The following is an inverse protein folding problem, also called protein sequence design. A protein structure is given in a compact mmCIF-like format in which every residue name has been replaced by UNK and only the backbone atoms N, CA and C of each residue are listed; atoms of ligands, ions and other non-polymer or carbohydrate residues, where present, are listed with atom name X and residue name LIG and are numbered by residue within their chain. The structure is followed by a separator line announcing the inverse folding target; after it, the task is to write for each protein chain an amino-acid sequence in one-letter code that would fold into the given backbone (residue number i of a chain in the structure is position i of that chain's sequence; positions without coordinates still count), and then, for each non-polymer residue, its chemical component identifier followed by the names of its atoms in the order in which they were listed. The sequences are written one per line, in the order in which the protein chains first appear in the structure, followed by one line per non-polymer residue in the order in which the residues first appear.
data_IF_502978064922
#
_entry.id   IF_502978064922
#
_cell.length_a   1.000
_cell.length_b   1.000
_cell.length_c   1.000
_cell.angle_alpha   90.00
_cell.angle_beta   90.00
_cell.angle_gamma   90.00
#
_symmetry.space_group_name_H-M   'P 1'
#
loop_
_entity.id
_entity.type
_entity.pdbx_description
1 polymer ?
#
# COMPACT_ATOMS: atom_id res chain seq x y z
N UNK A 1 16.65 6.72 7.21
CA UNK A 1 15.72 5.86 6.54
C UNK A 1 16.64 4.75 6.92
N UNK A 2 15.51 3.62 7.64
CA UNK A 2 16.09 2.51 8.04
C UNK A 2 15.38 1.08 7.67
N UNK A 3 16.19 0.32 7.24
CA UNK A 3 15.64 -1.23 6.59
C UNK A 3 15.79 -1.72 7.87
N UNK A 4 14.41 -2.78 8.14
CA UNK A 4 13.53 -3.12 8.95
C UNK A 4 13.49 -4.76 8.84
N UNK A 5 13.79 -6.41 9.58
CA UNK A 5 12.40 -7.34 9.56
C UNK A 5 11.81 -7.01 10.19
N UNK A 6 10.59 -6.89 9.46
CA UNK A 6 9.10 -6.80 10.25
C UNK A 6 8.60 -8.19 10.55
N UNK A 7 8.82 -8.99 12.00
CA UNK A 7 8.77 -9.88 12.39
C UNK A 7 6.88 -10.15 12.06
N UNK A 8 6.42 -8.96 12.95
CA UNK A 8 4.71 -8.77 13.19
C UNK A 8 3.90 -8.28 11.62
N UNK A 9 4.10 -8.80 10.42
CA UNK A 9 3.12 -8.46 9.53
C UNK A 9 1.69 -8.95 9.81
N UNK A 10 1.31 -7.70 10.40
CA UNK A 10 -0.38 -7.82 10.87
C UNK A 10 -1.22 -7.55 9.48
N UNK A 11 -1.61 -8.05 8.78
CA UNK A 11 -2.03 -8.63 7.70
C UNK A 11 -3.71 -8.29 8.39
N UNK A 12 -4.11 -7.44 8.59
CA UNK A 12 -5.85 -7.03 9.15
C UNK A 12 -6.81 -6.32 8.09
N UNK A 13 -8.25 -6.23 8.38
CA UNK A 13 -8.98 -5.94 7.81
C UNK A 13 -8.72 -3.97 8.24
N UNK A 14 -8.90 -3.06 7.37
CA UNK A 14 -8.57 -1.94 7.72
C UNK A 14 -9.89 -1.10 8.84
N UNK A 15 -10.60 -1.73 9.15
CA UNK A 15 -11.56 -1.61 10.71
C UNK A 15 -12.08 0.22 9.78
N UNK A 16 -11.85 0.48 8.33
CA UNK A 16 -12.86 1.46 8.49
C UNK A 16 -13.69 1.83 7.17
N UNK A 17 -14.21 2.41 6.49
CA UNK A 17 -15.22 2.48 5.36
C UNK A 17 -14.98 1.47 4.24
N UNK A 18 -13.67 1.36 4.12
CA UNK A 18 -13.40 0.01 2.93
C UNK A 18 -12.83 -0.96 3.16
N UNK A 19 -13.35 -1.91 2.22
CA UNK A 19 -12.92 -3.46 3.01
C UNK A 19 -11.26 -3.70 2.33
N UNK A 20 -10.30 -2.93 2.07
CA UNK A 20 -8.93 -2.99 2.14
C UNK A 20 -8.76 -3.71 3.34
N UNK A 21 -7.86 -4.62 2.77
CA UNK A 21 -6.80 -5.72 3.39
C UNK A 21 -5.54 -5.02 3.58
N UNK A 22 -4.88 -4.89 4.49
CA UNK A 22 -3.99 -3.60 5.19
C UNK A 22 -2.71 -4.23 5.50
N UNK A 23 -1.46 -5.38 4.77
CA UNK A 23 -0.29 -5.73 5.03
C UNK A 23 1.19 -4.05 5.15
N UNK A 24 1.82 -4.00 6.01
CA UNK A 24 2.31 -3.27 6.33
C UNK A 24 3.96 -3.35 5.43
N UNK A 25 4.30 -2.55 4.51
CA UNK A 25 5.96 -2.51 3.77
C UNK A 25 6.52 -1.66 4.08
N UNK A 26 5.50 -0.83 5.41
CA UNK A 26 7.08 0.19 5.70
C UNK A 26 6.46 1.50 6.65
N UNK A 27 6.84 2.01 7.33
CA UNK A 27 6.17 3.37 8.47
C UNK A 27 6.73 4.37 7.91
N UNK A 28 6.28 5.56 8.26
CA UNK A 28 6.24 6.99 7.78
C UNK A 28 6.05 7.49 6.87
N UNK A 29 6.57 8.23 6.51
CA UNK A 29 6.35 9.67 4.85
C UNK A 29 6.93 10.39 4.96
N UNK A 30 7.94 10.53 3.56
CA UNK A 30 8.57 11.46 3.10
C UNK A 30 7.65 12.97 3.05
N UNK A 31 6.96 13.18 2.88
CA UNK A 31 5.81 14.00 2.92
C UNK A 31 5.29 14.54 4.06
N UNK A 32 5.42 16.03 4.15
CA UNK A 32 4.94 16.15 5.70
C UNK A 32 3.67 17.28 5.63
N UNK A 33 2.56 16.33 4.78
CA UNK A 33 1.24 17.36 4.91
C UNK A 33 0.67 17.40 6.28
N UNK A 34 0.14 18.56 6.44
CA UNK A 34 -0.11 19.46 8.01
C UNK A 34 -1.56 18.26 8.14
N UNK A 35 -2.34 18.05 7.37
CA UNK A 35 -4.04 17.07 7.76
C UNK A 35 -3.24 15.31 7.90
N UNK A 36 -2.00 14.90 8.15
CA UNK A 36 -1.76 13.70 7.98
C UNK A 36 -1.41 13.08 9.24
N UNK A 37 -2.47 12.08 9.49
CA UNK A 37 -2.50 11.61 11.35
C UNK A 37 -0.73 11.36 11.41
N UNK A 38 -0.18 10.41 10.55
CA UNK A 38 0.96 9.95 10.35
C UNK A 38 1.98 11.06 10.68
N UNK A 39 1.67 12.11 10.86
CA UNK A 39 2.50 13.76 11.16
C UNK A 39 2.49 13.84 12.79
N UNK A 40 1.32 13.24 13.49
CA UNK A 40 1.17 13.22 14.88
C UNK A 40 1.95 12.58 15.39
N UNK A 41 2.60 11.39 14.83
CA UNK A 41 2.55 10.03 15.47
C UNK A 41 4.54 10.06 14.89
N UNK A 42 4.74 11.22 14.08
CA UNK A 42 6.11 10.73 12.94
C UNK A 42 7.06 11.40 13.82
N UNK A 43 7.32 10.97 14.95
CA UNK A 43 8.68 11.21 15.60
C UNK A 43 9.92 10.00 15.43
N UNK A 44 9.70 9.45 14.30
CA UNK A 44 10.40 8.09 13.99
C UNK A 44 11.08 8.29 12.38
N UNK A 45 11.96 7.73 11.95
CA UNK A 45 12.29 7.89 10.50
C UNK A 45 11.33 6.81 10.26
N UNK A 46 11.45 7.16 8.72
CA UNK A 46 11.18 6.24 7.40
C UNK A 46 11.88 5.43 7.58
N UNK A 47 11.06 3.70 7.75
CA UNK A 47 11.22 2.40 8.29
C UNK A 47 10.94 1.63 6.77
N UNK A 48 11.33 0.78 6.54
CA UNK A 48 11.41 0.16 5.12
C UNK A 48 11.40 -1.48 5.31
N UNK A 49 10.88 -2.18 4.99
CA UNK A 49 10.83 -3.55 5.43
C UNK A 49 11.40 -4.44 4.49
N UNK A 50 12.80 -5.11 5.22
CA UNK A 50 13.86 -5.54 4.30
C UNK A 50 13.33 -7.23 3.91
N UNK A 51 12.38 -7.78 4.48
CA UNK A 51 11.66 -8.80 4.28
C UNK A 51 10.35 -8.60 3.32
N UNK A 52 10.38 -8.09 2.48
CA UNK A 52 9.50 -8.36 0.85
C UNK A 52 8.81 -9.87 0.93
N UNK A 53 9.91 -10.92 0.79
CA UNK A 53 9.31 -12.12 0.37
C UNK A 53 8.40 -12.77 1.53
N UNK A 54 8.80 -12.73 2.79
CA UNK A 54 8.37 -13.23 3.90
C UNK A 54 6.91 -12.22 4.18
N UNK A 55 6.74 -11.14 3.70
CA UNK A 55 5.62 -10.23 3.44
C UNK A 55 4.52 -11.17 2.72
N UNK A 56 4.60 -11.78 1.25
CA UNK A 56 4.48 -11.65 -0.03
C UNK A 56 3.71 -13.40 0.77
N UNK A 57 4.78 -14.03 1.17
CA UNK A 57 4.62 -15.55 1.41
C UNK A 57 3.32 -14.97 2.61
N UNK A 58 3.01 -14.14 3.69
CA UNK A 58 2.16 -14.31 4.55
C UNK A 58 1.10 -13.72 3.91
N UNK A 59 0.75 -12.57 2.60
CA UNK A 59 -0.37 -12.60 1.70
C UNK A 59 -0.70 -13.91 1.22
N UNK A 60 -0.23 -14.65 1.11
CA UNK A 60 -0.22 -16.18 0.06
C UNK A 60 -1.09 -16.57 1.27
N UNK A 61 -0.62 -17.21 2.44
CA UNK A 61 -1.43 -18.32 3.21
C UNK A 61 -2.58 -17.18 3.91
N UNK A 62 -2.75 -16.09 4.31
CA UNK A 62 -3.82 -15.40 4.52
C UNK A 62 -4.65 -15.48 3.07
N UNK A 63 -4.51 -15.35 1.74
CA UNK A 63 -5.78 -15.20 0.62
C UNK A 63 -5.81 -16.40 0.68
N UNK A 64 -5.35 -17.65 0.86
CA UNK A 64 -5.52 -19.45 1.12
C UNK A 64 -6.68 -19.38 2.43
N UNK A 65 -6.39 -19.10 2.88
CA UNK A 65 -7.24 -18.95 4.73
C UNK A 65 -8.86 -18.31 3.99
N UNK A 66 -8.76 -17.64 2.87
CA UNK A 66 -9.89 -16.70 2.60
C UNK A 66 -10.65 -17.36 1.77
N UNK A 67 -12.66 -17.16 2.33
CA UNK A 67 -13.37 -18.14 1.25
C UNK A 67 -13.78 -17.79 -0.26
N UNK A 68 -13.41 -18.56 -1.13
CA UNK A 68 -13.99 -18.55 -2.50
C UNK A 68 -14.65 -19.03 -3.06
N UNK A 69 -15.70 -18.63 -3.85
CA UNK A 69 -15.40 -16.75 -4.65
C UNK A 69 -15.85 -16.06 -3.47
N UNK A 70 -15.02 -14.99 -3.19
CA UNK A 70 -15.36 -13.68 -2.62
C UNK A 70 -16.56 -13.19 -2.49
N UNK A 71 -17.48 -12.55 -1.64
CA UNK A 71 -18.58 -12.14 -1.28
C UNK A 71 -18.71 -10.50 -2.03
N UNK A 72 -19.43 -10.44 -2.53
CA UNK A 72 -18.69 -8.65 -3.06
C UNK A 72 -18.84 -8.02 -2.31
N UNK A 73 -18.15 -6.81 -2.68
CA UNK A 73 -17.47 -5.66 -1.71
C UNK A 73 -17.54 -3.85 -2.27
N UNK A 74 -17.66 -3.32 -1.43
CA UNK A 74 -17.32 -1.84 -2.08
C UNK A 74 -16.12 -1.88 -2.75
N UNK A 75 -14.91 -2.82 -2.50
CA UNK A 75 -13.52 -2.26 -3.07
C UNK A 75 -13.33 -2.82 -4.36
N UNK A 76 -14.32 -4.18 -4.13
CA UNK A 76 -14.00 -4.99 -5.61
C UNK A 76 -14.91 -5.89 -5.95
N UNK A 77 -15.77 -6.42 -6.73
CA UNK A 77 -16.78 -7.47 -6.64
C UNK A 77 -16.21 -9.06 -6.37
N UNK A 78 -14.84 -9.35 -6.96
CA UNK A 78 -14.00 -10.72 -7.55
C UNK A 78 -12.98 -10.72 -6.81
N UNK A 79 -12.44 -9.52 -6.09
CA UNK A 79 -11.05 -9.52 -5.79
C UNK A 79 -10.96 -9.21 -4.72
N UNK A 80 -9.82 -10.26 -3.55
CA UNK A 80 -9.46 -9.19 -2.22
C UNK A 80 -8.76 -8.50 -2.57
N UNK A 81 -8.78 -7.06 -1.63
CA UNK A 81 -7.89 -5.90 -1.98
C UNK A 81 -7.17 -5.88 -1.14
N UNK A 82 -5.58 -5.73 -1.55
CA UNK A 82 -4.52 -5.92 -0.43
C UNK A 82 -4.30 -3.79 -0.71
N UNK A 83 -4.06 -3.19 0.25
CA UNK A 83 -3.91 -2.01 0.68
C UNK A 83 -2.44 -2.32 1.06
N UNK A 84 -1.25 -1.89 0.31
CA UNK A 84 -0.06 -1.78 0.71
C UNK A 84 0.36 -0.26 0.85
N UNK A 85 -0.57 0.21 1.32
CA UNK A 85 0.40 2.07 1.66
C UNK A 85 -0.39 2.53 2.94
N UNK A 86 -0.60 1.38 3.81
CA UNK A 86 -1.39 1.57 4.54
C UNK A 86 -0.75 2.49 5.87
N UNK A 87 0.37 2.43 6.36
CA UNK A 87 1.45 3.29 6.99
C UNK A 87 2.40 3.98 6.50
N UNK A 88 2.65 4.10 5.27
CA UNK A 88 3.47 5.26 4.19
C UNK A 88 2.47 5.71 2.96
N UNK A 89 3.43 6.29 2.19
CA UNK A 89 3.14 6.29 0.62
C UNK A 89 4.13 4.98 -0.43
N UNK A 90 3.57 4.09 -0.50
CA UNK A 90 4.62 2.93 -1.45
C UNK A 90 4.92 3.48 -2.32
N UNK A 91 4.04 4.55 -3.12
CA UNK A 91 4.66 4.81 -4.46
C UNK A 91 6.02 6.28 -4.24
N UNK A 92 5.70 6.54 -3.43
CA UNK A 92 6.61 7.81 -3.60
C UNK A 92 7.92 6.93 -3.14
N UNK A 93 7.66 6.06 -1.99
CA UNK A 93 8.97 5.20 -1.36
C UNK A 93 9.74 3.97 -2.41
N UNK A 94 9.10 3.61 -3.08
CA UNK A 94 8.96 2.88 -4.61
C UNK A 94 10.85 2.47 -4.57
N UNK A 95 10.93 3.49 -4.68
CA UNK A 95 12.87 3.04 -4.63
C UNK A 95 13.67 2.31 -3.92
N UNK A 96 13.08 2.70 -2.55
CA UNK A 96 13.44 1.99 -1.56
C UNK A 96 12.98 0.60 -1.21
N UNK A 97 11.76 -0.13 -1.76
CA UNK A 97 11.55 -1.13 -1.85
C UNK A 97 11.74 -2.00 -3.41
N UNK A 98 11.05 -3.66 -3.12
CA UNK A 98 11.28 -4.76 -3.54
C UNK A 98 10.02 -4.37 -4.70
N UNK A 99 9.64 -2.88 -4.97
CA UNK A 99 8.22 -3.05 -5.55
C UNK A 99 7.38 -4.15 -6.77
N UNK A 100 8.38 -4.36 -7.51
CA UNK A 100 8.60 -5.50 -9.28
C UNK A 100 8.33 -6.14 -8.50
N UNK A 101 8.51 -7.17 -7.02
CA UNK A 101 8.10 -8.56 -6.62
C UNK A 101 6.75 -8.41 -6.25
N UNK A 102 6.57 -7.06 -5.51
CA UNK A 102 4.69 -7.00 -5.11
C UNK A 102 3.53 -6.85 -6.49
N UNK A 103 4.62 -5.71 -7.35
CA UNK A 103 3.32 -5.78 -8.70
C UNK A 103 3.16 -7.34 -9.28
N UNK A 104 4.53 -8.39 -9.36
CA UNK A 104 4.12 -9.64 -10.11
C UNK A 104 3.41 -10.28 -9.45
N UNK A 105 3.75 -10.39 -8.05
CA UNK A 105 2.59 -10.92 -7.38
C UNK A 105 1.26 -10.95 -7.66
N UNK A 106 0.75 -9.93 -7.30
CA UNK A 106 -0.50 -9.44 -7.91
C UNK A 106 -0.97 -9.82 -9.14
N UNK A 107 -0.10 -9.39 -10.28
CA UNK A 107 -0.53 -9.96 -12.01
C UNK A 107 -0.29 -11.62 -12.03
N UNK A 108 0.15 -12.02 -11.13
CA UNK A 108 0.10 -13.70 -11.32
C UNK A 108 -1.26 -14.13 -9.91
N UNK A 109 -1.53 -13.72 -9.05
CA UNK A 109 -2.48 -14.19 -8.19
C UNK A 109 -4.27 -14.11 -9.15
N UNK A 110 -4.62 -15.19 -8.62
CA UNK A 110 -5.76 -15.23 -9.43
C UNK A 110 -6.94 -14.57 -8.50
N UNK A 111 -7.13 -14.49 -7.34
CA UNK A 111 -7.85 -14.28 -6.09
C UNK A 111 -7.95 -12.95 -5.30
N UNK A 112 -6.74 -12.38 -5.76
CA UNK A 112 -6.43 -10.64 -4.78
C UNK A 112 -5.90 -9.61 -5.87
N UNK A 113 -6.18 -8.98 -5.60
CA UNK A 113 -5.03 -7.49 -6.59
C UNK A 113 -4.46 -6.20 -5.26
N UNK A 114 -3.73 -6.01 -5.81
CA UNK A 114 -2.99 -5.24 -4.82
C UNK A 114 -3.86 -3.47 -4.96
N UNK A 115 -3.76 -2.64 -4.10
CA UNK A 115 -3.83 -0.79 -4.10
C UNK A 115 -3.09 -0.43 -3.48
N UNK A 116 -2.23 1.46 -4.04
CA UNK A 116 -2.01 1.80 -3.21
C UNK A 116 -2.70 3.48 -3.71
N UNK A 117 -2.19 3.71 -2.21
CA UNK A 117 -3.28 5.87 -2.40
C UNK A 117 -1.41 6.40 -2.81
N UNK A 118 -1.39 7.32 -3.11
CA UNK A 118 -0.50 7.91 -3.25
C UNK A 118 -0.53 9.58 -3.33
N UNK A 119 0.42 10.95 -3.54
CA UNK A 119 0.31 11.79 -4.18
C UNK A 119 1.60 12.06 -5.14
N UNK A 120 1.89 10.92 -5.41
CA UNK A 120 3.26 11.16 -5.72
C UNK A 120 3.12 10.92 -7.65
N UNK A 121 3.87 10.79 -8.55
CA UNK A 121 3.61 10.62 -9.90
C UNK A 121 4.67 9.70 -9.73
N UNK A 122 4.76 8.33 -9.55
CA UNK A 122 5.75 7.64 -10.39
C UNK A 122 5.30 6.68 -11.42
N UNK A 123 6.28 7.17 -12.42
CA UNK A 123 6.05 6.62 -14.04
C UNK A 123 6.36 5.30 -14.10
N UNK A 124 7.29 4.63 -13.80
CA UNK A 124 7.87 3.58 -14.09
C UNK A 124 6.74 2.27 -13.06
N UNK A 125 5.84 2.86 -12.13
CA UNK A 125 5.23 2.09 -11.49
C UNK A 125 3.75 2.07 -12.46
N UNK A 126 3.34 2.95 -12.53
CA UNK A 126 2.49 3.56 -13.93
C UNK A 126 2.73 2.28 -15.30
N UNK A 127 3.84 2.82 -15.64
CA UNK A 127 3.83 1.99 -16.87
C UNK A 127 4.37 0.39 -16.37
N UNK A 128 4.03 -0.03 -15.53
CA UNK A 128 4.46 -1.21 -15.28
C UNK A 128 3.10 -2.41 -15.63
N UNK A 129 3.31 -3.45 -16.33
CA UNK A 129 1.66 -4.18 -17.09
C UNK A 129 1.73 -5.05 -15.92
N UNK A 130 0.68 -4.56 -14.72
CA UNK A 130 0.40 -5.94 -13.64
C UNK A 130 -1.10 -6.44 -13.73
N UNK A 131 -1.25 -6.46 -15.36
CA UNK A 131 -2.56 -7.04 -15.69
C UNK A 131 -3.99 -6.52 -15.15
N UNK A 132 -3.46 -5.11 -14.51
CA UNK A 132 -4.67 -4.53 -13.70
C UNK A 132 -5.11 -5.27 -12.81
N UNK A 133 -4.32 -5.59 -12.28
CA UNK A 133 -4.19 -6.30 -11.05
C UNK A 133 -3.60 -5.16 -9.70
N UNK A 134 -3.04 -4.40 -10.00
CA UNK A 134 -2.43 -3.27 -9.22
C UNK A 134 -2.99 -1.55 -9.86
N UNK A 135 -3.59 -1.16 -8.54
CA UNK A 135 -4.67 0.00 -8.67
C UNK A 135 -3.51 1.04 -7.92
N UNK A 136 -3.00 2.21 -8.16
CA UNK A 136 -2.82 3.46 -8.24
C UNK A 136 -3.67 4.53 -7.85
N UNK A 137 -3.97 4.61 -6.45
CA UNK A 137 -5.47 5.58 -6.37
C UNK A 137 -4.48 7.50 -5.97
N UNK A 138 -4.99 8.26 -6.99
CA UNK A 138 -4.15 9.93 -6.42
C UNK A 138 -5.27 10.39 -5.35
N UNK A 139 -4.48 10.62 -4.44
CA UNK A 139 -5.35 11.70 -2.99
C UNK A 139 -4.77 12.94 -3.66
N UNK A 140 -5.68 13.78 -4.55
CA UNK A 140 -5.74 15.27 -4.87
C UNK A 140 -6.61 15.74 -4.20
N UNK A 141 -6.23 17.74 -3.89
CA UNK A 141 -6.91 18.47 -3.61
C UNK A 141 -7.26 19.68 -4.81
N UNK A 142 -7.59 20.81 -4.38
CA UNK A 142 -7.73 22.11 -4.94
C UNK A 142 -6.10 22.23 -4.90
N UNK A 143 -5.57 22.92 -5.79
CA UNK A 143 -4.19 24.02 -5.60
C UNK A 143 -3.88 24.67 -4.66
N UNK A 144 -4.66 25.82 -3.89
CA UNK A 144 -5.13 26.54 -3.11
C UNK A 144 -5.13 25.93 -1.71
N UNK A 145 -5.44 24.95 -1.45
CA UNK A 145 -5.62 24.09 -0.13
C UNK A 145 -4.08 23.13 -0.23
N UNK A 146 -3.46 22.81 -1.15
CA UNK A 146 -2.61 21.86 -1.83
C UNK A 146 -0.87 22.96 -0.79
N UNK A 147 -1.24 23.94 -1.63
CA UNK A 147 -0.13 24.94 -1.32
C UNK A 147 0.34 25.18 0.04
N UNK A 148 -1.29 25.04 0.81
CA UNK A 148 -1.27 25.59 2.32
C UNK A 148 -0.86 24.26 3.57
N UNK A 149 -1.51 23.11 2.79
CA UNK A 149 -1.57 21.78 3.96
C UNK A 149 -0.33 20.88 3.37
N UNK A 150 0.17 20.76 2.06
CA UNK A 150 0.75 19.85 1.88
C UNK A 150 2.33 21.02 1.08
N UNK A 151 3.01 21.06 2.17
CA UNK A 151 4.65 22.09 1.85
C UNK A 151 5.61 21.55 1.39
N UNK A 152 5.54 20.46 0.24
CA UNK A 152 6.41 19.84 -0.14
C UNK A 152 6.30 19.75 -1.72
#
# INVERSE_FOLDING_TARGET
MDYVNRKAMIIRDSGRSSDFITPSFGYGCLYKCNYCYMRRNNKKRLTIASNTNEILDTIARHLWLLKWPKIPNQTHKTYYTYDFSCNEDYVLHARYHEWEKLFDYFKHEPKAMGTAATKYVNKKLLDYNANRKVRIRFSIMPQVLADKLEPN
#
